data_IF_891820014786
#
_entry.id   IF_891820014786
#
_cell.length_a   1.000
_cell.length_b   1.000
_cell.length_c   1.000
_cell.angle_alpha   90.00
_cell.angle_beta   90.00
_cell.angle_gamma   90.00
#
_symmetry.space_group_name_H-M   'P 1'
#
loop_
_entity.id
_entity.type
_entity.pdbx_description
1 polymer ?
#
# COMPACT_ATOMS: atom_id res chain seq x y z
N UNK A 1 26.13 -10.96 -9.46
CA UNK A 1 25.21 -9.63 -10.24
C UNK A 1 23.92 -10.28 -11.33
N UNK A 2 23.21 -9.47 -11.96
CA UNK A 2 21.93 -9.82 -12.35
C UNK A 2 20.84 -10.14 -12.46
N UNK A 3 20.67 -10.65 -11.22
CA UNK A 3 19.43 -11.22 -10.90
C UNK A 3 18.00 -10.68 -11.38
N UNK A 4 18.27 -9.11 -10.74
CA UNK A 4 16.96 -8.41 -10.47
C UNK A 4 17.20 -8.00 -12.42
N UNK A 5 17.55 -7.59 -12.77
CA UNK A 5 17.75 -7.83 -14.25
C UNK A 5 17.37 -8.93 -15.14
N UNK A 6 17.66 -9.90 -15.04
CA UNK A 6 16.78 -10.99 -15.75
C UNK A 6 15.68 -11.44 -14.88
N UNK A 7 14.96 -10.81 -13.74
CA UNK A 7 13.33 -10.43 -13.40
C UNK A 7 13.18 -9.25 -14.33
N UNK A 8 13.60 -8.25 -14.36
CA UNK A 8 12.90 -7.52 -15.04
C UNK A 8 12.58 -8.00 -16.92
N UNK A 9 13.73 -8.87 -17.28
CA UNK A 9 12.92 -9.08 -19.39
C UNK A 9 12.37 -10.07 -19.06
N UNK A 10 12.34 -11.10 -17.75
CA UNK A 10 10.83 -12.00 -17.79
C UNK A 10 9.93 -11.29 -17.88
N UNK A 11 9.65 -10.07 -16.79
CA UNK A 11 8.43 -9.47 -16.33
C UNK A 11 8.44 -9.08 -18.16
N UNK A 12 9.45 -8.00 -18.98
CA UNK A 12 8.96 -7.46 -20.02
C UNK A 12 8.48 -8.75 -20.98
N UNK A 13 8.77 -9.76 -21.02
CA UNK A 13 8.61 -11.29 -22.07
C UNK A 13 7.10 -11.42 -21.36
N UNK A 14 6.36 -11.63 -20.41
CA UNK A 14 5.26 -11.48 -19.66
C UNK A 14 4.02 -10.80 -20.23
N UNK A 15 4.60 -9.18 -19.74
CA UNK A 15 4.01 -7.74 -20.29
C UNK A 15 3.74 -7.98 -21.48
N UNK A 16 4.80 -8.27 -22.76
CA UNK A 16 4.80 -8.61 -24.39
C UNK A 16 3.61 -9.79 -24.58
N UNK A 17 3.76 -10.44 -24.07
CA UNK A 17 3.25 -12.02 -24.23
C UNK A 17 1.69 -12.31 -23.98
N UNK A 18 1.42 -11.48 -22.47
CA UNK A 18 0.00 -11.94 -21.76
C UNK A 18 -0.78 -10.61 -21.81
N UNK A 19 -1.90 -10.48 -21.63
CA UNK A 19 -2.62 -9.58 -21.75
C UNK A 19 -3.53 -9.18 -20.71
N UNK A 20 -4.23 -11.11 -20.08
CA UNK A 20 -5.25 -10.16 -18.86
C UNK A 20 -4.20 -10.47 -17.53
N UNK A 21 -3.89 -9.33 -17.06
CA UNK A 21 -3.24 -9.67 -15.59
C UNK A 21 -4.02 -8.98 -14.37
N UNK A 22 -3.59 -8.87 -13.41
CA UNK A 22 -4.37 -8.96 -11.86
C UNK A 22 -3.44 -8.57 -10.71
N UNK A 23 -3.57 -6.96 -10.37
CA UNK A 23 -2.63 -6.63 -9.53
C UNK A 23 -3.48 -7.13 -8.33
N UNK A 24 -2.47 -7.52 -6.93
CA UNK A 24 -3.19 -8.03 -5.83
C UNK A 24 -2.39 -7.07 -4.75
N UNK A 25 -3.07 -6.62 -3.67
CA UNK A 25 -2.28 -6.25 -2.72
C UNK A 25 -3.13 -6.94 -1.49
N UNK A 26 -1.66 -6.87 -0.53
CA UNK A 26 -2.60 -7.93 1.29
C UNK A 26 -2.89 -7.01 1.53
N UNK A 27 -3.97 -7.53 2.76
CA UNK A 27 -4.94 -6.88 3.26
C UNK A 27 -4.71 -5.58 4.65
N UNK A 28 -5.28 -4.85 4.44
CA UNK A 28 -5.24 -3.62 4.86
C UNK A 28 -3.47 -2.63 3.99
N UNK A 29 -3.41 -2.80 2.66
CA UNK A 29 -2.28 -2.22 2.32
C UNK A 29 -1.70 -0.74 3.25
N UNK A 30 -0.24 -0.91 2.91
CA UNK A 30 0.47 0.67 3.13
C UNK A 30 0.05 2.12 1.92
N UNK A 31 0.06 3.13 2.44
CA UNK A 31 0.27 4.03 1.49
C UNK A 31 0.76 4.00 0.45
N UNK A 32 2.23 3.34 0.67
CA UNK A 32 3.24 3.20 -0.21
C UNK A 32 2.57 2.14 -1.32
N UNK A 33 2.23 0.87 -0.95
CA UNK A 33 1.73 -0.03 -1.68
C UNK A 33 0.66 0.48 -2.42
N UNK A 34 -0.47 1.18 -1.85
CA UNK A 34 -1.60 1.50 -2.53
C UNK A 34 -0.92 2.41 -3.86
N UNK A 35 0.09 3.49 -3.15
CA UNK A 35 0.34 4.58 -4.56
C UNK A 35 1.63 3.62 -5.30
N UNK A 36 1.86 2.57 -4.83
CA UNK A 36 2.84 1.97 -5.88
C UNK A 36 1.83 0.86 -7.08
N UNK A 37 0.97 0.24 -6.61
CA UNK A 37 -0.09 -0.57 -7.17
C UNK A 37 -0.90 0.39 -7.85
N UNK A 38 -1.09 1.60 -7.54
CA UNK A 38 -2.18 2.54 -8.32
C UNK A 38 -1.18 3.10 -9.52
N UNK A 39 0.06 3.36 -9.81
CA UNK A 39 0.77 3.97 -10.44
C UNK A 39 1.42 2.64 -11.51
N UNK A 40 1.15 1.25 -11.16
CA UNK A 40 1.54 0.67 -11.78
C UNK A 40 0.29 0.09 -12.61
N UNK A 41 -1.11 -0.01 -12.10
CA UNK A 41 -2.29 0.19 -13.27
C UNK A 41 -2.10 0.60 -14.27
N UNK A 42 -2.10 2.46 -13.56
CA UNK A 42 -2.13 3.26 -14.56
C UNK A 42 -1.46 3.08 -15.93
N UNK A 43 -0.11 2.52 -15.21
CA UNK A 43 0.87 2.14 -16.62
C UNK A 43 0.41 1.13 -17.35
N UNK A 44 0.29 0.11 -16.95
CA UNK A 44 -0.56 -0.93 -17.13
C UNK A 44 -1.82 -1.20 -18.59
N UNK A 45 -2.59 0.06 -18.14
CA UNK A 45 -3.50 0.67 -18.71
C UNK A 45 -3.13 1.59 -19.88
N UNK A 46 -2.16 2.31 -19.81
CA UNK A 46 -0.99 2.81 -21.09
C UNK A 46 -0.32 1.86 -22.11
N UNK A 47 -0.04 0.68 -21.56
CA UNK A 47 0.20 0.12 -22.55
C UNK A 47 -0.63 -0.88 -23.19
N UNK A 48 -1.95 -0.76 -22.85
CA UNK A 48 -3.47 -1.51 -23.38
C UNK A 48 -3.40 -2.87 -22.62
N UNK A 49 -3.35 -3.10 -21.21
CA UNK A 49 -3.22 -4.35 -21.03
C UNK A 49 -4.81 -4.34 -20.36
N UNK A 50 -5.41 -5.02 -20.15
CA UNK A 50 -6.59 -5.73 -19.46
C UNK A 50 -6.55 -6.08 -17.89
N UNK A 51 -5.71 -5.15 -17.17
CA UNK A 51 -5.23 -5.06 -15.09
C UNK A 51 -6.05 -4.64 -14.73
N UNK A 52 -6.38 -5.80 -13.59
CA UNK A 52 -7.51 -5.30 -12.40
C UNK A 52 -6.70 -4.76 -11.47
N UNK A 53 -6.84 -3.90 -10.52
CA UNK A 53 -6.47 -3.68 -9.24
C UNK A 53 -7.40 -4.08 -7.74
N UNK A 54 -6.74 -5.33 -7.01
CA UNK A 54 -7.24 -6.05 -6.10
C UNK A 54 -6.94 -5.84 -4.60
N UNK A 55 -8.22 -5.40 -4.14
CA UNK A 55 -7.68 -5.62 -2.18
C UNK A 55 -9.42 -5.88 -1.93
N UNK A 56 -8.88 -6.83 -0.43
CA UNK A 56 -10.30 -7.44 0.14
C UNK A 56 -10.27 -6.45 0.82
N UNK A 57 -9.51 -5.75 2.10
CA UNK A 57 -9.74 -4.85 3.00
C UNK A 57 -10.31 -3.24 2.38
N UNK A 58 -10.82 -2.65 3.34
CA UNK A 58 -11.56 -1.13 3.07
C UNK A 58 -10.36 -0.40 2.61
N UNK A 59 -10.45 0.52 2.03
CA UNK A 59 -9.32 1.49 2.09
C UNK A 59 -9.66 2.90 2.57
N UNK A 60 -8.93 3.38 3.18
CA UNK A 60 -8.84 4.61 3.80
C UNK A 60 -8.96 5.75 2.67
N UNK A 61 -9.48 6.84 2.89
CA UNK A 61 -9.94 7.89 1.64
C UNK A 61 -8.65 8.92 1.76
N UNK A 62 -7.60 8.19 0.93
CA UNK A 62 -5.98 8.53 0.63
C UNK A 62 -6.14 9.38 -0.79
N UNK A 63 -5.73 10.20 -0.56
CA UNK A 63 -5.76 11.45 -2.66
C UNK A 63 -4.92 10.79 -3.32
N UNK A 64 -4.49 10.06 -3.54
CA UNK A 64 -4.09 8.60 -4.63
C UNK A 64 -4.98 8.26 -6.15
N UNK A 65 -4.36 8.66 -7.44
CA UNK A 65 -5.28 8.56 -8.05
C UNK A 65 -5.79 7.09 -8.60
N UNK A 66 -6.85 6.86 -9.04
CA UNK A 66 -6.75 5.05 -9.02
C UNK A 66 -7.52 4.52 -8.34
N UNK A 67 -7.47 4.63 -6.88
CA UNK A 67 -7.80 3.94 -5.89
C UNK A 67 -9.39 3.84 -6.33
N UNK A 68 -10.22 4.47 -6.30
CA UNK A 68 -11.62 4.15 -6.98
C UNK A 68 -11.73 2.80 -8.28
N UNK A 69 -10.58 2.07 -8.62
CA UNK A 69 -10.73 1.24 -9.48
C UNK A 69 -10.31 -0.09 -8.44
N UNK A 70 -10.06 0.04 -7.21
CA UNK A 70 -9.49 -1.03 -6.68
C UNK A 70 -10.67 -2.39 -6.19
N UNK A 71 -11.06 -2.99 -6.81
CA UNK A 71 -12.03 -4.07 -6.05
C UNK A 71 -11.91 -5.17 -5.63
N UNK A 72 -12.76 -5.71 -5.12
CA UNK A 72 -13.18 -6.41 -3.37
C UNK A 72 -12.59 -7.68 -4.16
N UNK A 73 -12.28 -8.56 -5.13
CA UNK A 73 -12.82 -9.65 -5.41
C UNK A 73 -11.68 -9.70 -6.81
N UNK A 74 -11.24 -11.09 -7.03
CA UNK A 74 -10.06 -11.26 -8.20
C UNK A 74 -11.17 -11.68 -9.36
N UNK A 75 -11.68 -10.23 -10.02
CA UNK A 75 -12.43 -10.42 -11.06
C UNK A 75 -11.88 -10.01 -12.73
N UNK A 76 -11.47 -11.34 -13.50
CA UNK A 76 -10.82 -10.68 -14.72
C UNK A 76 -12.38 -10.76 -15.63
N UNK A 77 -12.14 -9.47 -16.32
CA UNK A 77 -13.69 -9.66 -17.22
C UNK A 77 -13.15 -10.82 -18.51
N UNK A 78 -13.90 -11.49 -18.56
CA UNK A 78 -14.06 -12.01 -20.10
C UNK A 78 -15.36 -12.31 -20.95
N UNK A 79 -15.50 -13.43 -21.52
CA UNK A 79 -16.83 -13.10 -22.29
C UNK A 79 -18.06 -13.13 -21.83
N UNK A 80 -17.99 -13.95 -20.17
CA UNK A 80 -19.41 -13.99 -19.39
C UNK A 80 -20.21 -13.14 -19.06
N UNK A 81 -20.91 -12.39 -19.21
CA UNK A 81 -21.87 -11.75 -18.44
C UNK A 81 -22.54 -11.85 -17.52
N UNK A 82 -22.14 -11.49 -16.41
CA UNK A 82 -22.82 -11.92 -14.79
C UNK A 82 -23.80 -10.81 -14.43
N UNK A 83 -25.27 -11.12 -14.20
CA UNK A 83 -25.94 -10.13 -13.61
C UNK A 83 -26.47 -10.54 -11.99
N UNK A 84 -26.22 -9.29 -11.29
CA UNK A 84 -26.26 -9.89 -9.74
C UNK A 84 -27.07 -8.55 -9.22
N UNK A 85 -27.65 -8.45 -7.83
CA UNK A 85 -28.97 -7.92 -7.20
C UNK A 85 -29.10 -8.34 -5.84
N UNK A 86 -29.66 -7.60 -5.08
CA UNK A 86 -29.66 -8.32 -3.59
C UNK A 86 -30.63 -9.48 -3.36
N UNK A 87 -29.70 -10.55 -2.99
CA UNK A 87 -30.63 -11.53 -2.91
C UNK A 87 -30.81 -12.27 -1.35
N UNK A 88 -31.99 -12.68 -1.08
CA UNK A 88 -32.26 -13.19 0.54
C UNK A 88 -32.35 -15.23 0.04
N UNK A 89 -32.35 -15.45 1.17
CA UNK A 89 -32.29 -16.98 0.47
C UNK A 89 -33.85 -17.75 0.66
N UNK A 90 -33.77 -18.40 -0.07
CA UNK A 90 -35.68 -19.05 -0.49
C UNK A 90 -35.86 -17.75 -1.48
N UNK A 91 -35.53 -16.79 -1.77
CA UNK A 91 -36.69 -15.18 -2.52
C UNK A 91 -36.90 -15.67 -3.80
N UNK A 92 -36.33 -16.68 -4.50
CA UNK A 92 -36.41 -17.36 -6.11
C UNK A 92 -37.20 -18.33 -5.94
N UNK A 93 -37.81 -18.64 -6.92
CA UNK A 93 -38.97 -19.29 -7.48
C UNK A 93 -38.04 -19.86 -8.86
N UNK A 94 -38.16 -19.57 -9.62
CA UNK A 94 -37.47 -19.66 -10.88
C UNK A 94 -36.59 -18.65 -11.82
N UNK A 95 -35.53 -19.16 -11.99
CA UNK A 95 -35.01 -18.35 -13.10
C UNK A 95 -34.82 -19.07 -14.72
N UNK A 96 -35.36 -18.38 -15.47
CA UNK A 96 -35.82 -18.70 -16.83
C UNK A 96 -35.30 -17.70 -17.73
N UNK A 97 -35.37 -17.99 -19.40
CA UNK A 97 -34.91 -17.21 -20.45
C UNK A 97 -35.97 -17.11 -21.66
N UNK A 98 -35.91 -16.00 -22.62
CA UNK A 98 -36.93 -16.15 -23.34
C UNK A 98 -35.67 -15.63 -24.93
N UNK A 99 -36.00 -15.85 -25.76
CA UNK A 99 -35.25 -14.74 -27.31
C UNK A 99 -36.46 -14.38 -27.74
N UNK A 100 -36.48 -12.42 -28.38
CA UNK A 100 -38.01 -11.66 -28.39
C UNK A 100 -37.09 -10.78 -29.50
N UNK A 101 -37.07 -11.65 -30.69
CA UNK A 101 -36.49 -10.80 -31.59
C UNK A 101 -34.70 -10.61 -31.56
N UNK A 102 -34.35 -9.67 -31.29
CA UNK A 102 -32.74 -9.45 -31.44
C UNK A 102 -32.30 -9.07 -29.46
N UNK A 103 -32.85 -9.57 -28.89
CA UNK A 103 -33.03 -9.67 -27.30
C UNK A 103 -33.14 -10.94 -26.82
N UNK A 104 -32.07 -11.03 -25.93
CA UNK A 104 -32.23 -12.62 -24.96
C UNK A 104 -32.73 -11.96 -23.61
N UNK A 105 -33.82 -12.28 -22.86
CA UNK A 105 -34.34 -11.86 -21.72
C UNK A 105 -34.28 -13.00 -20.84
N UNK A 106 -33.17 -12.78 -19.68
CA UNK A 106 -33.25 -13.51 -18.36
C UNK A 106 -34.61 -13.31 -17.77
N UNK A 107 -34.99 -14.07 -17.43
CA UNK A 107 -36.22 -14.09 -16.43
C UNK A 107 -36.21 -14.31 -15.01
N UNK A 108 -36.85 -13.72 -13.81
CA UNK A 108 -36.11 -13.97 -12.28
C UNK A 108 -37.10 -13.89 -12.12
N UNK A 109 -38.02 -15.01 -11.47
CA UNK A 109 -39.22 -14.93 -11.05
C UNK A 109 -39.44 -15.21 -9.27
N UNK A 110 -39.57 -13.98 -8.18
CA UNK A 110 -39.46 -14.15 -7.10
C UNK A 110 -40.68 -15.23 -6.75
N UNK A 111 -40.46 -15.91 -5.08
CA UNK A 111 -41.62 -16.52 -4.33
C UNK A 111 -42.63 -15.67 -4.18
N UNK A 112 -43.67 -16.31 -3.73
CA UNK A 112 -44.77 -15.86 -2.85
C UNK A 112 -44.43 -14.96 -2.03
N UNK A 113 -44.78 -14.16 -1.58
CA UNK A 113 -44.51 -13.03 -0.09
C UNK A 113 -43.10 -12.30 -0.06
N UNK A 114 -42.24 -12.75 -1.40
CA UNK A 114 -40.85 -12.20 -1.45
C UNK A 114 -41.42 -10.78 -2.35
N UNK A 115 -39.89 -9.54 -1.85
CA UNK A 115 -39.90 -8.13 -3.07
C UNK A 115 -39.59 -8.93 -4.02
N UNK A 116 -40.07 -7.85 -4.87
CA UNK A 116 -39.56 -8.18 -6.48
C UNK A 116 -38.00 -7.23 -6.63
N UNK A 117 -37.46 -7.90 -7.52
CA UNK A 117 -35.91 -7.11 -7.95
C UNK A 117 -36.49 -6.15 -8.30
N UNK A 118 -35.55 -5.00 -7.74
CA UNK A 118 -35.12 -3.03 -7.85
C UNK A 118 -34.42 -3.45 -9.39
N UNK A 119 -34.90 -2.73 -10.26
CA UNK A 119 -33.97 -2.84 -11.36
C UNK A 119 -33.17 -2.03 -11.19
N UNK A 120 -33.02 -0.80 -10.41
CA UNK A 120 -32.42 0.17 -9.62
C UNK A 120 -30.94 -0.34 -8.89
N UNK A 121 -31.33 -2.02 -8.62
CA UNK A 121 -30.09 -2.64 -7.88
C UNK A 121 -29.52 -3.96 -8.45
N UNK A 122 -29.78 -4.16 -9.85
CA UNK A 122 -29.20 -4.84 -10.79
C UNK A 122 -28.03 -4.23 -11.10
N UNK A 123 -26.87 -5.09 -10.97
CA UNK A 123 -25.84 -4.39 -11.30
C UNK A 123 -24.89 -5.63 -12.80
N UNK A 124 -24.47 -5.23 -13.57
CA UNK A 124 -23.57 -5.99 -14.55
C UNK A 124 -22.01 -6.45 -14.42
N UNK A 125 -21.79 -7.16 -14.74
CA UNK A 125 -20.33 -7.33 -14.71
C UNK A 125 -19.53 -8.36 -15.52
N UNK A 126 -18.61 -8.86 -15.90
CA UNK A 126 -17.67 -9.61 -16.85
C UNK A 126 -16.95 -10.54 -16.12
N UNK A 127 -17.03 -11.95 -15.67
CA UNK A 127 -16.56 -12.97 -15.30
C UNK A 127 -15.87 -13.90 -16.60
N UNK A 128 -14.99 -14.92 -15.96
CA UNK A 128 -14.60 -15.72 -16.82
C UNK A 128 -13.06 -15.83 -17.02
N UNK A 129 -13.40 -14.77 -17.23
CA UNK A 129 -11.83 -14.21 -18.23
C UNK A 129 -10.75 -14.70 -17.32
N UNK A 130 -9.37 -16.05 -18.14
CA UNK A 130 -8.30 -16.10 -17.26
C UNK A 130 -7.67 -15.22 -17.26
N UNK A 131 -7.03 -15.45 -15.42
CA UNK A 131 -6.00 -14.46 -15.22
C UNK A 131 -4.53 -15.05 -16.16
N UNK A 132 -4.17 -14.39 -17.17
CA UNK A 132 -2.64 -14.83 -17.62
C UNK A 132 -1.63 -14.51 -16.38
N UNK A 133 -1.66 -13.62 -15.76
CA UNK A 133 -0.39 -13.52 -14.43
C UNK A 133 -0.95 -12.46 -13.47
N UNK A 134 -0.45 -12.97 -12.45
CA UNK A 134 -0.58 -11.89 -11.00
C UNK A 134 0.77 -11.17 -10.89
N UNK A 135 0.53 -9.94 -10.67
CA UNK A 135 1.35 -8.91 -9.73
C UNK A 135 1.35 -8.56 -8.21
N UNK A 136 2.26 -9.26 -6.94
CA UNK A 136 1.36 -9.32 -6.18
C UNK A 136 2.54 -7.95 -5.02
N UNK A 137 2.27 -7.61 -4.97
CA UNK A 137 2.88 -5.89 -4.30
C UNK A 137 2.59 -6.00 -2.53
N UNK A 138 3.79 -5.47 -1.96
CA UNK A 138 3.89 -5.73 -0.73
C UNK A 138 3.83 -6.60 0.26
N UNK A 139 3.79 -7.89 -0.42
CA UNK A 139 3.75 -8.83 0.69
C UNK A 139 4.87 -10.08 0.82
N UNK A 140 4.73 -10.38 2.19
CA UNK A 140 6.22 -11.31 2.00
C UNK A 140 5.98 -12.48 1.62
N UNK A 141 4.76 -13.22 1.88
CA UNK A 141 4.16 -14.58 1.23
C UNK A 141 2.37 -14.49 0.99
N UNK A 142 2.03 -15.45 0.08
CA UNK A 142 0.71 -15.40 -0.16
C UNK A 142 -0.45 -15.26 0.39
N UNK A 143 0.31 -15.91 1.91
CA UNK A 143 -1.05 -15.68 3.35
C UNK A 143 -0.77 -14.29 3.33
N UNK A 144 -0.63 -12.94 3.44
CA UNK A 144 -0.46 -11.92 3.76
C UNK A 144 -1.91 -11.37 2.54
N UNK A 145 -2.41 -11.96 1.43
CA UNK A 145 -3.40 -11.88 0.62
C UNK A 145 -4.72 -12.25 1.58
N UNK A 146 -4.96 -12.95 2.36
CA UNK A 146 -5.86 -13.68 3.48
C UNK A 146 -6.91 -14.06 2.14
N UNK A 147 -7.97 -13.23 2.40
CA UNK A 147 -9.23 -14.13 1.50
C UNK A 147 -9.23 -13.85 0.26
N UNK A 148 -8.06 -13.04 -0.19
CA UNK A 148 -7.75 -12.79 -1.73
C UNK A 148 -7.61 -14.56 -2.61
N UNK A 149 -6.69 -15.15 -1.31
CA UNK A 149 -5.50 -16.30 -1.76
C UNK A 149 -6.29 -17.39 -1.27
N UNK A 150 -7.02 -17.38 -0.17
CA UNK A 150 -7.80 -18.48 0.39
C UNK A 150 -8.52 -19.32 -0.62
N UNK A 151 -9.40 -18.19 -1.28
CA UNK A 151 -11.05 -18.57 -1.98
C UNK A 151 -10.34 -18.92 -2.98
N UNK A 152 -9.72 -18.40 -3.79
CA UNK A 152 -9.21 -18.19 -5.00
C UNK A 152 -7.97 -19.22 -5.19
N UNK A 153 -7.47 -20.39 -4.63
CA UNK A 153 -6.04 -20.63 -4.74
C UNK A 153 -6.28 -21.74 -6.05
N UNK A 154 -7.38 -22.10 -6.40
CA UNK A 154 -7.56 -22.90 -7.88
C UNK A 154 -7.08 -21.97 -9.28
N UNK A 155 -6.75 -20.28 -8.85
CA UNK A 155 -6.71 -19.10 -10.10
C UNK A 155 -5.03 -19.27 -10.01
N UNK A 156 -4.32 -19.12 -8.65
CA UNK A 156 -3.37 -19.43 -8.45
C UNK A 156 -2.15 -20.64 -9.65
N UNK A 157 -3.57 -21.45 -9.61
CA UNK A 157 -1.96 -23.00 -9.69
C UNK A 157 -2.15 -22.48 -11.24
N UNK A 158 -0.88 -22.64 -12.25
CA UNK A 158 -0.13 -22.71 -13.17
C UNK A 158 -0.08 -21.40 -14.06
N UNK A 159 -0.47 -20.25 -13.06
CA UNK A 159 -0.64 -18.72 -13.55
C UNK A 159 0.51 -18.19 -13.18
N UNK A 160 1.37 -17.36 -13.79
CA UNK A 160 2.46 -16.59 -13.69
C UNK A 160 2.40 -15.80 -12.44
N UNK A 161 3.36 -15.05 -11.14
CA UNK A 161 3.37 -14.49 -10.50
C UNK A 161 4.53 -14.02 -10.09
N UNK A 162 4.18 -12.29 -10.19
CA UNK A 162 5.24 -11.86 -9.96
C UNK A 162 4.94 -10.67 -8.65
N UNK A 163 6.10 -11.50 -7.75
CA UNK A 163 5.82 -11.09 -6.28
C UNK A 163 7.23 -10.06 -6.44
N UNK A 164 6.46 -8.34 -6.32
CA UNK A 164 6.68 -7.12 -5.99
C UNK A 164 7.14 -6.38 -4.98
N UNK A 165 8.30 -6.61 -4.02
CA UNK A 165 8.53 -6.29 -2.83
C UNK A 165 10.05 -5.73 -1.78
N UNK A 166 9.62 -5.97 -0.72
CA UNK A 166 10.95 -5.12 0.35
C UNK A 166 11.08 -5.51 1.56
N UNK A 167 10.26 -6.73 1.91
CA UNK A 167 10.14 -7.09 3.32
C UNK A 167 11.29 -8.08 3.75
N UNK A 168 12.08 -7.96 5.07
CA UNK A 168 13.09 -8.54 4.78
C UNK A 168 13.39 -10.19 4.86
N UNK A 169 11.83 -10.83 5.55
CA UNK A 169 11.20 -11.75 5.52
C UNK A 169 10.62 -12.77 4.46
N UNK A 170 10.70 -12.26 2.95
CA UNK A 170 10.11 -12.33 1.51
C UNK A 170 10.42 -13.95 1.32
N UNK A 171 9.47 -14.68 1.10
CA UNK A 171 9.92 -15.97 0.73
C UNK A 171 10.15 -16.63 -0.68
N UNK A 172 10.12 -15.48 -1.65
CA UNK A 172 10.28 -15.84 -3.03
C UNK A 172 9.22 -16.49 -3.58
N UNK A 173 8.11 -16.52 -3.62
CA UNK A 173 7.04 -17.19 -3.98
C UNK A 173 6.51 -16.85 -5.39
N UNK A 174 7.12 -15.79 -6.27
CA UNK A 174 6.75 -15.67 -7.75
C UNK A 174 7.44 -16.52 -7.99
N UNK A 175 6.92 -16.95 -9.42
CA UNK A 175 7.93 -17.03 -10.46
C UNK A 175 8.97 -16.00 -11.36
N UNK A 176 8.47 -14.85 -10.70
CA UNK A 176 9.43 -14.00 -10.70
C UNK A 176 9.62 -13.09 -9.79
N UNK A 177 10.57 -12.72 -8.91
CA UNK A 177 10.96 -12.10 -7.17
C UNK A 177 11.64 -10.65 -8.00
N UNK A 178 10.83 -9.62 -8.12
CA UNK A 178 11.21 -8.21 -7.71
C UNK A 178 11.29 -7.83 -6.34
N UNK A 179 12.72 -8.67 -5.39
CA UNK A 179 12.41 -8.27 -3.70
C UNK A 179 13.81 -7.49 -3.64
N UNK A 180 13.77 -5.84 -2.95
CA UNK A 180 14.81 -5.00 -3.09
C UNK A 180 14.52 -4.96 -1.80
N UNK A 181 15.66 -5.42 -0.34
CA UNK A 181 15.49 -5.21 0.99
C UNK A 181 16.02 -3.76 1.24
N UNK A 182 16.83 -3.09 0.19
CA UNK A 182 17.54 -2.08 0.62
C UNK A 182 16.77 -0.57 -0.09
N UNK A 183 15.78 -1.26 -0.52
CA UNK A 183 14.97 0.48 -1.10
C UNK A 183 13.90 1.06 0.18
N UNK A 184 14.14 2.28 0.03
CA UNK A 184 12.76 2.93 1.25
C UNK A 184 11.69 2.19 1.19
N UNK A 185 11.38 2.55 -0.09
CA UNK A 185 9.88 1.87 -0.30
C UNK A 185 9.55 1.08 -1.65
N UNK A 186 8.37 0.82 -1.98
CA UNK A 186 7.69 -0.18 -2.79
C UNK A 186 7.75 0.72 -3.87
N UNK A 187 7.58 2.41 -3.95
CA UNK A 187 7.13 3.17 -5.05
C UNK A 187 8.82 3.55 -5.91
N UNK A 188 9.71 3.34 -5.00
CA UNK A 188 11.17 3.22 -5.44
C UNK A 188 11.03 1.90 -6.59
N UNK A 189 10.71 0.86 -6.07
CA UNK A 189 10.96 -0.53 -7.04
C UNK A 189 9.83 -0.56 -8.41
N UNK A 190 8.91 -0.22 -8.13
CA UNK A 190 7.74 0.57 -9.39
C UNK A 190 8.24 1.52 -10.32
N UNK A 191 8.96 2.95 -9.23
CA UNK A 191 9.82 3.71 -10.31
C UNK A 191 10.95 2.94 -11.01
N UNK A 192 11.76 2.02 -10.52
CA UNK A 192 12.85 2.06 -11.39
C UNK A 192 12.72 0.59 -12.22
N UNK A 193 11.75 0.05 -12.03
CA UNK A 193 10.68 -1.43 -12.92
C UNK A 193 10.47 -0.25 -13.95
N UNK A 194 9.13 0.74 -13.40
CA UNK A 194 9.01 1.54 -14.86
C UNK A 194 10.20 2.14 -16.44
N UNK A 195 11.64 2.64 -14.97
CA UNK A 195 12.84 3.27 -15.88
C UNK A 195 12.89 2.07 -16.76
N UNK A 196 13.13 0.91 -16.17
CA UNK A 196 14.00 -0.31 -16.34
C UNK A 196 13.11 -1.05 -17.80
N UNK A 197 11.80 -0.74 -17.94
CA UNK A 197 10.78 -1.42 -18.50
C UNK A 197 10.40 -0.52 -20.04
N UNK A 198 10.64 1.14 -20.10
CA UNK A 198 11.01 2.29 -20.81
C UNK A 198 9.63 2.55 -20.92
N UNK A 199 8.81 2.30 -19.84
CA UNK A 199 7.33 2.90 -19.67
C UNK A 199 7.21 4.31 -19.30
N UNK A 200 6.04 4.74 -19.73
CA UNK A 200 6.00 6.65 -19.71
C UNK A 200 5.39 6.58 -18.50
N UNK A 201 6.15 7.31 -17.34
CA UNK A 201 5.35 7.75 -16.44
C UNK A 201 4.98 9.12 -16.71
N UNK A 202 4.00 9.54 -16.73
CA UNK A 202 3.60 10.45 -16.80
C UNK A 202 3.51 11.20 -15.41
N UNK A 203 2.87 12.68 -15.35
CA UNK A 203 2.37 13.60 -14.14
C UNK A 203 1.74 12.93 -13.13
N UNK A 204 0.34 12.23 -13.26
CA UNK A 204 -0.38 11.43 -12.24
C UNK A 204 0.55 10.56 -11.61
N UNK A 205 0.98 9.41 -12.76
CA UNK A 205 1.83 8.19 -12.18
C UNK A 205 2.98 8.68 -11.07
N UNK A 206 3.36 9.63 -11.63
CA UNK A 206 4.67 10.05 -11.16
C UNK A 206 4.31 10.83 -9.82
N UNK A 207 3.09 11.70 -9.79
CA UNK A 207 2.53 11.95 -8.37
C UNK A 207 2.01 10.90 -7.39
N UNK A 208 1.90 9.67 -8.10
CA UNK A 208 1.50 8.48 -7.01
C UNK A 208 2.31 7.98 -6.39
N UNK A 209 3.95 7.77 -7.11
CA UNK A 209 5.02 7.10 -6.76
C UNK A 209 5.27 8.13 -5.76
N UNK A 210 5.53 9.51 -6.25
CA UNK A 210 6.04 10.52 -5.29
C UNK A 210 5.41 10.48 -3.77
N UNK A 211 4.29 10.43 -4.01
CA UNK A 211 3.52 10.01 -2.66
C UNK A 211 4.09 8.84 -1.90
N UNK A 212 3.76 7.68 -2.49
CA UNK A 212 4.04 6.69 -2.05
C UNK A 212 5.36 6.80 -1.30
N UNK A 213 6.73 7.16 -1.92
CA UNK A 213 8.25 7.55 -1.72
C UNK A 213 7.55 8.34 -0.11
N UNK A 214 7.07 9.57 -0.24
CA UNK A 214 6.93 10.46 0.82
C UNK A 214 6.08 9.66 2.20
N UNK A 215 5.41 8.89 1.66
CA UNK A 215 4.38 8.20 3.27
C UNK A 215 5.61 7.12 3.62
N UNK A 216 6.17 6.27 3.16
CA UNK A 216 6.97 5.22 3.58
C UNK A 216 8.35 5.97 4.35
N UNK A 217 8.97 6.55 3.71
CA UNK A 217 9.97 7.25 4.12
C UNK A 217 9.61 8.47 5.33
N UNK A 218 8.06 8.85 5.70
CA UNK A 218 7.65 9.90 6.77
C UNK A 218 8.35 11.20 6.37
N UNK A 219 7.83 11.34 5.12
CA UNK A 219 8.55 12.97 4.50
C UNK A 219 9.91 12.81 4.52
N UNK A 220 10.40 11.64 4.31
CA UNK A 220 12.32 11.65 4.21
C UNK A 220 13.00 11.83 5.32
N UNK A 221 12.47 11.81 6.73
CA UNK A 221 12.60 11.80 8.07
C UNK A 221 13.32 10.44 8.44
N UNK A 222 12.63 9.12 7.53
CA UNK A 222 13.22 7.71 8.11
C UNK A 222 14.26 7.22 8.26
N UNK A 223 14.72 6.53 8.87
CA UNK A 223 16.51 6.06 8.78
C UNK A 223 16.63 4.82 7.09
N UNK A 224 15.78 4.76 6.80
CA UNK A 224 15.99 3.85 5.30
C UNK A 224 15.93 5.08 4.14
N UNK A 225 16.13 6.46 4.55
CA UNK A 225 16.85 7.40 3.15
C UNK A 225 18.37 7.25 3.03
N UNK A 226 17.99 7.08 1.50
CA UNK A 226 19.52 6.94 0.75
C UNK A 226 19.34 8.34 -0.76
N UNK A 227 20.53 8.54 -0.63
CA UNK A 227 20.91 8.60 -1.97
C UNK A 227 19.87 8.86 -3.43
N UNK A 228 19.49 7.19 -3.55
CA UNK A 228 18.97 6.63 -4.46
C UNK A 228 17.14 7.23 -4.32
N UNK A 229 16.83 7.16 -3.02
CA UNK A 229 15.44 7.81 -2.82
C UNK A 229 15.26 9.18 -3.22
N UNK A 230 16.23 10.09 -2.60
CA UNK A 230 16.27 11.47 -2.78
C UNK A 230 16.65 11.25 -4.33
N UNK A 231 17.13 10.82 -5.08
CA UNK A 231 17.41 11.25 -6.87
C UNK A 231 16.31 10.82 -7.25
N UNK A 232 14.92 9.81 -6.67
CA UNK A 232 14.21 9.03 -7.13
C UNK A 232 13.14 9.79 -7.16
N UNK A 233 12.98 10.63 -5.44
CA UNK A 233 12.18 11.52 -5.73
C UNK A 233 12.54 12.84 -6.70
N UNK A 234 13.79 13.24 -6.32
CA UNK A 234 13.92 14.53 -7.54
C UNK A 234 13.70 14.17 -8.87
N UNK A 235 13.36 12.77 -9.50
CA UNK A 235 13.44 12.37 -11.08
C UNK A 235 11.60 13.09 -11.15
N UNK A 236 10.90 11.99 -9.55
CA UNK A 236 9.30 12.09 -10.37
C UNK A 236 8.96 13.70 -9.94
N UNK A 237 9.65 14.21 -9.63
CA UNK A 237 9.51 15.83 -9.68
C UNK A 237 9.57 16.81 -10.69
N UNK A 238 10.73 16.06 -11.49
CA UNK A 238 11.17 16.16 -12.75
C UNK A 238 9.71 15.93 -13.74
N UNK A 239 9.05 14.70 -13.47
CA UNK A 239 8.29 14.30 -14.54
C UNK A 239 7.31 14.92 -13.84
N UNK A 240 7.21 15.99 -13.21
CA UNK A 240 5.67 17.07 -13.07
C UNK A 240 5.34 16.02 -11.32
N UNK A 241 5.30 15.63 -10.47
CA UNK A 241 4.94 15.12 -9.52
C UNK A 241 4.04 16.39 -8.80
N UNK A 242 3.24 16.08 -8.11
CA UNK A 242 2.52 17.26 -7.22
C UNK A 242 2.49 16.72 -5.94
N UNK A 243 3.53 17.34 -4.81
CA UNK A 243 3.71 17.78 -3.57
C UNK A 243 1.69 17.56 -2.90
N UNK A 244 1.39 16.73 -2.82
CA UNK A 244 -0.05 16.28 -2.28
C UNK A 244 0.28 16.93 -0.90
N UNK A 245 -0.39 17.38 0.56
CA UNK A 245 -0.73 17.15 1.36
C UNK A 245 -1.33 15.99 1.73
N UNK A 246 -1.04 14.67 2.46
CA UNK A 246 -1.22 13.63 2.63
C UNK A 246 -1.63 14.02 4.25
N UNK A 247 -3.11 14.33 4.60
CA UNK A 247 -3.62 13.85 5.78
C UNK A 247 -3.15 12.77 6.63
N UNK A 248 -2.69 13.21 7.61
CA UNK A 248 -2.13 12.67 8.99
C UNK A 248 -3.68 11.82 9.52
N UNK A 249 -3.54 10.15 9.42
CA UNK A 249 -4.56 9.51 9.81
C UNK A 249 -4.56 9.70 11.66
N UNK A 250 -5.69 10.50 11.99
CA UNK A 250 -5.14 10.88 13.74
C UNK A 250 -4.72 9.27 14.58
N UNK A 251 -3.82 9.44 15.02
CA UNK A 251 -3.20 8.33 15.82
C UNK A 251 -4.28 7.55 16.33
N UNK A 252 -4.48 5.86 16.53
CA UNK A 252 -5.61 4.99 16.87
C UNK A 252 -5.34 5.30 18.84
N UNK A 253 -5.98 6.23 18.93
CA UNK A 253 -5.80 6.04 20.91
C UNK A 253 -6.30 4.92 21.64
N UNK A 254 -5.67 4.03 21.69
CA UNK A 254 -5.70 3.00 22.43
C UNK A 254 -6.25 3.05 23.81
N UNK A 255 -7.66 3.63 23.95
CA UNK A 255 -8.53 3.44 25.15
C UNK A 255 -8.22 1.84 25.37
N UNK A 256 -7.17 2.00 26.35
CA UNK A 256 -6.85 0.84 27.32
C UNK A 256 -7.53 1.10 28.38
N UNK A 257 -9.05 0.03 28.53
CA UNK A 257 -9.71 0.00 30.02
C UNK A 257 -8.87 -0.29 30.94
N UNK A 258 -8.88 1.00 32.08
CA UNK A 258 -8.88 0.75 33.33
C UNK A 258 -9.68 0.07 33.90
N UNK A 259 -8.61 -0.81 35.28
CA UNK A 259 -8.98 -1.74 35.33
C UNK A 259 -10.00 -1.47 36.88
N UNK A 260 -11.12 -2.04 37.26
CA UNK A 260 -11.65 -1.39 38.32
C UNK A 260 -10.71 -1.29 39.61
N UNK A 261 -11.36 -0.22 40.41
CA UNK A 261 -10.84 0.10 41.91
C UNK A 261 -10.41 -0.99 42.66
N UNK A 262 -9.08 -1.03 42.72
CA UNK A 262 -8.56 -1.76 43.80
C UNK A 262 -8.17 -1.17 44.96
N UNK A 263 -9.39 -1.57 46.46
CA UNK A 263 -9.20 -0.59 47.32
C UNK A 263 -7.63 -0.25 48.26
N UNK A 264 -6.54 0.15 47.80
CA UNK A 264 -5.33 0.00 48.71
C UNK A 264 -5.60 1.26 49.84
N UNK A 265 -4.90 0.61 51.08
CA UNK A 265 -5.63 1.43 52.50
C UNK A 265 -4.84 2.72 52.78
N UNK A 266 -5.70 3.36 53.12
CA UNK A 266 -4.39 4.49 53.42
C UNK A 266 -3.82 4.84 54.73
N UNK A 267 -2.48 4.67 54.63
CA UNK A 267 -1.37 4.97 55.63
C UNK A 267 -1.60 6.54 55.88
N UNK A 268 -1.60 7.18 56.74
CA UNK A 268 -1.38 8.70 56.09
C UNK A 268 0.34 8.83 56.48
N UNK A 269 1.01 9.51 55.67
CA UNK A 269 1.87 10.25 56.20
C UNK A 269 2.10 11.66 55.26
N UNK A 270 1.90 12.65 56.07
CA UNK A 270 1.87 13.85 55.55
C UNK A 270 3.50 14.46 55.85
N UNK A 271 3.99 15.57 54.90
CA UNK A 271 3.56 17.21 55.35
C UNK A 271 3.44 17.76 53.74
N UNK A 272 2.93 19.01 54.06
CA UNK A 272 2.42 19.88 53.66
C UNK A 272 3.36 20.83 52.59
N UNK A 273 3.80 21.39 51.72
CA UNK A 273 4.24 21.85 51.15
C UNK A 273 2.97 23.59 50.31
N UNK A 274 2.91 24.41 50.72
CA UNK A 274 2.30 25.29 50.00
C UNK A 274 2.80 26.49 49.22
N UNK A 275 1.88 26.19 47.92
CA UNK A 275 2.41 27.36 46.82
C UNK A 275 1.79 28.89 47.35
N UNK A 276 2.64 29.63 46.58
CA UNK A 276 2.89 31.11 46.35
C UNK A 276 3.57 31.06 44.83
N UNK A 277 3.10 31.94 44.44
CA UNK A 277 3.90 32.89 43.37
C UNK A 277 4.42 33.72 43.22
N UNK A 278 5.69 33.96 43.00
CA UNK A 278 6.57 34.78 43.41
C UNK A 278 7.16 35.57 41.97
N UNK A 279 6.47 36.88 41.56
CA UNK A 279 7.18 37.78 41.16
C UNK A 279 8.22 38.88 41.22
N UNK A 280 8.96 39.47 40.97
CA UNK A 280 9.37 40.38 40.75
C UNK A 280 10.20 40.36 42.01
N UNK A 281 11.99 40.55 41.93
CA UNK A 281 13.35 41.52 42.08
C UNK A 281 13.22 41.60 43.47
N UNK A 282 14.57 41.28 44.04
CA UNK A 282 15.79 41.95 44.32
C UNK A 282 16.66 41.58 44.10
N UNK A 283 17.95 42.21 44.64
CA UNK A 283 19.32 42.32 43.68
C UNK A 283 19.69 41.23 45.45
N UNK A 284 21.48 41.50 45.54
CA UNK A 284 22.32 40.56 44.56
C UNK A 284 23.16 39.59 44.84
N UNK A 285 24.46 39.57 44.60
CA UNK A 285 25.80 40.26 44.10
C UNK A 285 26.72 38.96 43.69
N UNK A 286 27.94 39.70 43.17
CA UNK A 286 28.93 38.64 42.25
C UNK A 286 29.55 37.59 42.90
N UNK A 287 29.60 36.85 42.16
CA UNK A 287 31.27 35.94 42.49
C UNK A 287 31.80 35.17 40.98
N UNK A 288 32.61 35.30 40.01
CA UNK A 288 33.15 34.98 39.43
C UNK A 288 34.10 33.09 39.46
N UNK A 289 33.74 32.44 38.26
CA UNK A 289 34.79 31.57 38.38
C UNK A 289 34.28 30.97 36.71
N UNK A 290 36.14 31.07 36.35
CA UNK A 290 36.37 31.42 35.23
C UNK A 290 36.33 30.12 34.66
N UNK A 291 36.39 29.29 33.45
CA UNK A 291 36.76 28.15 32.49
C UNK A 291 37.97 27.92 32.21
N UNK A 292 38.78 26.82 32.10
CA UNK A 292 39.88 26.38 31.79
C UNK A 292 40.20 26.62 30.30
N UNK A 293 41.36 27.12 30.17
CA UNK A 293 41.65 27.82 28.66
C UNK A 293 42.54 26.78 27.86
N UNK A 294 42.29 25.26 27.87
CA UNK A 294 43.12 24.35 27.13
C UNK A 294 42.49 23.95 25.64
N UNK A 295 40.88 24.15 25.83
CA UNK A 295 39.99 23.43 24.96
C UNK A 295 40.41 24.15 23.40
N UNK A 296 41.62 24.91 23.06
CA UNK A 296 41.86 25.61 21.64
C UNK A 296 43.10 25.22 20.65
N UNK A 297 43.75 24.41 21.68
CA UNK A 297 45.11 24.04 21.34
C UNK A 297 44.77 22.71 20.24
N UNK A 298 45.53 23.10 18.66
CA UNK A 298 45.80 21.64 18.04
C UNK A 298 46.12 20.18 18.36
N UNK A 299 45.85 18.94 18.02
CA UNK A 299 46.65 17.96 19.02
C UNK A 299 47.43 17.61 17.28
N UNK A 300 49.25 18.16 17.69
CA UNK A 300 50.15 17.31 16.71
C UNK A 300 50.55 15.90 17.42
N UNK A 301 49.70 14.94 16.41
CA UNK A 301 50.54 13.54 16.58
C UNK A 301 51.79 13.40 16.35
N UNK A 302 52.48 12.82 17.04
CA UNK A 302 53.97 12.24 16.53
C UNK A 302 54.35 11.04 17.17
N UNK A 303 54.03 10.40 15.79
CA UNK A 303 54.13 8.72 15.80
C UNK A 303 55.64 8.42 16.84
N UNK A 304 55.86 7.40 17.66
CA UNK A 304 57.41 6.47 18.14
C UNK A 304 56.77 5.11 17.83
N UNK A 305 57.94 4.72 17.24
CA UNK A 305 57.80 3.03 17.08
C UNK A 305 59.47 2.80 17.65
N UNK A 306 59.85 1.23 18.17
CA UNK A 306 60.68 0.37 18.03
C UNK A 306 61.32 1.07 19.28
N UNK A 307 61.73 0.73 20.51
CA UNK A 307 62.72 -0.21 20.67
C UNK A 307 61.65 -1.51 21.35
#
# INVERSE_FOLDING_TARGET
MNNSQDAFLRLLEILNRLNSGCILLPKNPSIDALAAATALYLALMKLGKNATLVCSSDIEEVSLTGTDKIQKNINVAGDSLVISFPYKDGAVDKVDYNITGDKFNLIITPRPNHQKINPSQVQYSYTGGKVDFFIVIDAADLNNLEELYTDNKNQFVGVEIVNIDRHLTNSNFGTINIVNKTASSISEIIFSLMQSLKIEIDKTIATNLYAGIVSATNNFSSYSVNADTLENAAKLLRLGAIKKILKPTPPKIFKSPLPPNQIISSNKFSPEIQTKPIDIVEKENETEKQLPQDWLKPKIFRGGGLI
#
